data_IF_170227448537
#
_entry.id   IF_170227448537
#
_cell.length_a   1.000
_cell.length_b   1.000
_cell.length_c   1.000
_cell.angle_alpha   90.00
_cell.angle_beta   90.00
_cell.angle_gamma   90.00
#
_symmetry.space_group_name_H-M   'P 1'
#
loop_
_entity.id
_entity.type
_entity.pdbx_description
1 polymer ?
#
# COMPACT_ATOMS: atom_id res chain seq x y z
N UNK A 1 -15.48 -19.34 16.62
CA UNK A 1 -14.97 -20.95 16.76
C UNK A 1 -13.63 -21.04 16.01
N UNK A 2 -12.71 -21.48 16.95
CA UNK A 2 -11.34 -22.19 16.00
C UNK A 2 -11.97 -23.42 15.03
N UNK A 3 -11.67 -23.05 13.75
CA UNK A 3 -11.75 -24.15 12.79
C UNK A 3 -10.47 -24.77 12.70
N UNK A 4 -10.83 -25.84 13.45
CA UNK A 4 -9.65 -27.15 13.72
C UNK A 4 -9.24 -27.50 12.12
N UNK A 5 -7.93 -27.33 11.80
CA UNK A 5 -7.70 -28.07 10.03
C UNK A 5 -7.62 -27.26 9.42
N UNK A 6 -8.15 -25.70 9.62
CA UNK A 6 -7.73 -24.67 8.48
C UNK A 6 -5.85 -24.20 8.76
N UNK A 7 -5.07 -24.00 7.77
CA UNK A 7 -4.36 -23.96 7.87
C UNK A 7 -3.61 -22.76 6.63
N UNK A 8 -3.12 -21.81 6.91
CA UNK A 8 -2.87 -21.06 5.77
C UNK A 8 -1.67 -19.47 6.56
N UNK A 9 -1.23 -18.94 5.74
CA UNK A 9 -0.18 -18.03 5.60
C UNK A 9 -0.21 -16.86 4.81
N UNK A 10 0.18 -15.76 4.89
CA UNK A 10 0.31 -14.57 4.14
C UNK A 10 2.03 -14.82 3.64
N UNK A 11 2.27 -14.83 2.75
CA UNK A 11 3.56 -14.59 1.81
C UNK A 11 4.10 -13.83 1.60
N UNK A 12 3.51 -12.62 1.28
CA UNK A 12 3.58 -11.25 0.73
C UNK A 12 2.42 -10.28 0.78
N UNK A 13 2.76 -8.90 1.22
CA UNK A 13 1.25 -8.24 1.84
C UNK A 13 2.15 -6.71 1.76
N UNK A 14 2.37 -6.16 0.39
CA UNK A 14 2.01 -4.69 -0.17
C UNK A 14 1.35 -4.10 -0.97
N UNK A 15 1.12 -2.83 -1.46
CA UNK A 15 0.07 -2.24 -1.93
C UNK A 15 0.44 -2.85 -3.49
N UNK A 16 1.76 -3.22 -3.97
CA UNK A 16 1.40 -4.25 -5.38
C UNK A 16 0.93 -5.19 -5.88
N UNK A 17 1.17 -6.24 -4.62
CA UNK A 17 0.02 -7.38 -4.40
C UNK A 17 -0.03 -8.10 -2.60
N UNK A 18 -0.87 -9.03 -2.91
CA UNK A 18 -0.89 -9.60 -1.46
C UNK A 18 -1.55 -11.22 -1.68
N UNK A 19 0.17 -12.00 -1.55
CA UNK A 19 -0.03 -13.46 -1.48
C UNK A 19 -0.26 -14.60 -0.54
N UNK A 20 -0.97 -15.57 -1.02
CA UNK A 20 -0.18 -16.71 0.60
C UNK A 20 -1.00 -17.94 0.30
N UNK A 21 -1.07 -18.95 0.91
CA UNK A 21 -1.99 -19.49 0.67
C UNK A 21 -3.00 -20.02 1.68
N UNK A 22 -3.73 -20.44 1.55
CA UNK A 22 -5.33 -21.45 2.56
C UNK A 22 -5.96 -22.76 2.13
N UNK A 23 -5.65 -23.41 3.01
CA UNK A 23 -6.46 -24.96 2.65
C UNK A 23 -7.10 -25.21 4.14
N UNK A 24 -8.11 -25.90 4.20
CA UNK A 24 -8.45 -27.12 4.53
C UNK A 24 -7.98 -28.34 4.51
N UNK A 25 -7.02 -28.53 5.35
CA UNK A 25 -6.36 -30.19 5.90
C UNK A 25 -7.04 -30.84 5.87
N UNK A 26 -8.40 -31.02 6.13
CA UNK A 26 -8.96 -32.03 6.33
C UNK A 26 -10.22 -32.52 5.09
N UNK A 27 -10.09 -31.60 4.62
CA UNK A 27 -10.97 -31.88 2.84
C UNK A 27 -10.18 -30.95 1.60
N UNK A 28 -9.42 -31.52 1.90
CA UNK A 28 -7.91 -30.54 0.43
C UNK A 28 -8.51 -30.66 -0.32
N UNK A 29 -9.43 -30.84 -1.08
CA UNK A 29 -10.60 -31.06 -1.92
C UNK A 29 -11.09 -29.81 -2.30
N UNK A 30 -11.82 -29.61 -1.14
CA UNK A 30 -13.04 -28.20 -1.01
C UNK A 30 -11.75 -26.69 -1.51
N UNK A 31 -12.11 -26.09 -2.05
CA UNK A 31 -12.03 -24.86 -2.22
C UNK A 31 -12.17 -23.92 -0.89
N UNK A 32 -11.07 -23.21 -0.51
CA UNK A 32 -11.01 -21.85 0.55
C UNK A 32 -10.87 -20.58 -0.88
N UNK A 33 -11.36 -19.44 0.46
CA UNK A 33 -11.33 -18.07 -0.05
C UNK A 33 -10.80 -17.44 1.11
N UNK A 34 -10.10 -16.51 1.04
CA UNK A 34 -9.78 -15.03 1.67
C UNK A 34 -10.44 -14.11 1.52
N UNK A 35 -10.53 -13.51 2.66
CA UNK A 35 -11.25 -11.67 2.64
C UNK A 35 -10.30 -10.77 3.10
N UNK A 36 -9.53 -10.20 2.10
CA UNK A 36 -8.82 -8.99 2.30
C UNK A 36 -10.01 -8.14 2.76
N UNK A 37 -9.18 -7.50 4.42
CA UNK A 37 -9.89 -6.06 4.78
C UNK A 37 -9.34 -5.16 5.12
N UNK A 38 -9.31 -3.97 4.63
CA UNK A 38 -8.93 -2.70 5.35
C UNK A 38 -9.74 -2.07 6.08
N UNK A 39 -8.85 -1.77 7.81
CA UNK A 39 -9.78 -1.62 8.88
C UNK A 39 -11.00 -2.75 8.62
N UNK A 40 -12.47 -2.13 9.14
CA UNK A 40 -13.86 -2.88 8.62
C UNK A 40 -14.00 -2.88 7.36
N UNK A 41 -13.14 -2.75 6.24
CA UNK A 41 -14.01 -2.60 5.07
C UNK A 41 -13.19 -3.52 3.98
N UNK A 42 -14.06 -4.45 3.49
CA UNK A 42 -13.98 -5.54 2.33
C UNK A 42 -13.75 -4.72 1.36
N UNK A 43 -12.10 -5.34 1.48
CA UNK A 43 -11.43 -4.87 -0.34
C UNK A 43 -11.64 -6.02 -1.45
N UNK A 44 -11.45 -7.68 -1.07
CA UNK A 44 -11.86 -8.58 -2.11
C UNK A 44 -12.09 -9.72 -1.29
N UNK A 45 -12.80 -10.69 -1.80
CA UNK A 45 -12.82 -11.98 -1.80
C UNK A 45 -12.21 -12.68 -3.25
N UNK A 46 -11.24 -13.50 -2.69
CA UNK A 46 -10.84 -14.50 -3.66
C UNK A 46 -10.41 -16.07 -3.61
N UNK A 47 -10.36 -16.67 -4.24
CA UNK A 47 -10.08 -17.85 -4.29
C UNK A 47 -8.94 -18.46 -3.89
N UNK A 48 -8.34 -19.50 -3.24
CA UNK A 48 -7.17 -19.85 -2.83
C UNK A 48 -7.06 -21.37 -3.62
N UNK A 49 -6.93 -20.98 -4.93
CA UNK A 49 -7.24 -22.09 -6.37
C UNK A 49 -5.94 -22.40 -6.71
N UNK A 50 -4.84 -21.45 -6.51
CA UNK A 50 -3.60 -21.22 -7.48
C UNK A 50 -2.53 -22.65 -7.11
N UNK A 51 -1.89 -23.09 -8.15
CA UNK A 51 -1.21 -24.18 -7.89
C UNK A 51 0.06 -23.70 -7.37
N UNK A 52 0.67 -24.87 -6.09
CA UNK A 52 1.47 -24.16 -4.77
C UNK A 52 2.36 -25.80 -4.66
N UNK A 53 3.24 -25.83 -5.81
CA UNK A 53 4.25 -27.07 -6.16
C UNK A 53 4.79 -27.10 -5.22
N UNK A 54 4.97 -26.03 -4.18
CA UNK A 54 6.16 -25.98 -3.10
C UNK A 54 5.97 -26.55 -1.89
N UNK A 55 4.44 -26.55 -1.44
CA UNK A 55 3.62 -27.10 -0.64
C UNK A 55 3.29 -28.29 -0.59
N UNK A 56 3.04 -28.77 -2.12
CA UNK A 56 2.99 -30.45 -2.41
C UNK A 56 3.79 -31.39 -1.53
N UNK A 57 5.26 -30.79 -1.76
CA UNK A 57 6.21 -31.54 -1.60
C UNK A 57 6.28 -31.63 0.17
N UNK A 58 5.25 -30.94 0.84
CA UNK A 58 5.68 -30.59 2.25
C UNK A 58 4.15 -31.29 2.94
N UNK A 59 3.19 -32.57 2.09
CA UNK A 59 2.46 -32.97 2.17
C UNK A 59 1.06 -31.91 2.44
N UNK A 60 1.10 -30.73 1.87
CA UNK A 60 0.33 -29.87 2.08
C UNK A 60 -0.68 -29.63 0.52
N UNK A 61 -1.98 -29.23 0.18
CA UNK A 61 -2.42 -28.99 -0.88
C UNK A 61 -1.75 -28.17 -2.39
N UNK A 62 -1.87 -28.96 -3.43
CA UNK A 62 -1.12 -28.58 -4.54
C UNK A 62 -2.34 -26.97 -4.88
N UNK A 63 -2.99 -26.99 -4.45
CA UNK A 63 -4.22 -25.77 -5.09
C UNK A 63 -4.82 -24.98 -4.12
N UNK A 64 -3.98 -24.19 -3.11
CA UNK A 64 -4.20 -23.68 -2.19
C UNK A 64 -3.42 -21.93 -2.18
N UNK A 65 -3.24 -21.72 -2.85
CA UNK A 65 -2.44 -20.40 -3.31
C UNK A 65 -3.38 -19.30 -3.28
N UNK A 66 -3.61 -18.09 -3.16
CA UNK A 66 -3.92 -17.10 -3.41
C UNK A 66 -2.91 -15.88 -3.92
N UNK A 67 -3.61 -14.63 -4.72
CA UNK A 67 -2.99 -13.32 -4.98
C UNK A 67 -4.02 -12.36 -5.58
N UNK A 68 -3.82 -11.21 -4.57
CA UNK A 68 -4.13 -10.02 -4.84
C UNK A 68 -4.15 -9.76 -5.57
N UNK A 69 -4.18 -8.96 -7.10
CA UNK A 69 -2.87 -7.82 -7.44
C UNK A 69 -3.24 -6.68 -7.29
N UNK A 70 -2.72 -5.65 -6.61
CA UNK A 70 -2.25 -4.35 -6.50
C UNK A 70 -3.67 -3.62 -7.15
N UNK A 71 -3.84 -3.31 -7.85
CA UNK A 71 -5.31 -3.12 -8.81
C UNK A 71 -6.91 -3.24 -8.18
N UNK A 72 -6.50 -4.17 -7.84
CA UNK A 72 -7.69 -5.14 -6.66
C UNK A 72 -7.70 -4.50 -5.41
N UNK A 73 -6.08 -4.53 -4.82
CA UNK A 73 -6.11 -3.82 -3.38
C UNK A 73 -6.83 -2.19 -3.59
N UNK A 74 -6.31 -1.58 -4.64
CA UNK A 74 -6.69 0.22 -4.61
C UNK A 74 -5.41 0.98 -4.08
N UNK A 75 -6.52 2.03 -3.64
CA UNK A 75 -5.66 3.36 -3.01
C UNK A 75 -5.62 2.68 -1.21
N UNK A 76 -4.50 2.30 -0.50
CA UNK A 76 -4.20 2.20 0.64
C UNK A 76 -3.58 3.50 1.07
N UNK A 77 -3.71 3.69 2.51
CA UNK A 77 -3.88 4.42 3.35
C UNK A 77 -1.64 3.90 3.88
N UNK A 78 -0.70 4.83 4.34
CA UNK A 78 0.36 4.73 5.03
C UNK A 78 -0.40 4.15 7.01
N UNK A 79 0.54 3.15 6.72
CA UNK A 79 -0.07 2.36 8.23
C UNK A 79 -1.84 2.41 7.85
N UNK A 80 -2.27 2.23 7.07
CA UNK A 80 -3.40 1.18 7.46
C UNK A 80 -3.31 -0.23 7.63
N UNK A 81 -4.27 -0.61 8.26
CA UNK A 81 -3.80 -2.29 8.88
C UNK A 81 -4.59 -2.66 7.69
N UNK A 82 -3.88 -3.94 7.41
CA UNK A 82 -5.04 -5.17 6.97
C UNK A 82 -4.49 -6.30 7.23
N UNK A 83 -6.15 -7.02 6.87
CA UNK A 83 -6.21 -8.05 7.20
C UNK A 83 -6.27 -8.65 6.65
N UNK A 84 -5.92 -10.83 6.92
CA UNK A 84 -6.47 -11.27 5.58
C UNK A 84 -7.24 -12.65 6.36
N UNK A 85 -8.37 -12.55 6.43
CA UNK A 85 -8.79 -13.44 7.07
C UNK A 85 -9.37 -14.78 5.88
N UNK A 86 -10.22 -16.06 6.92
CA UNK A 86 -10.94 -17.45 6.42
C UNK A 86 -11.81 -16.45 5.65
N UNK A 87 -12.88 -16.34 4.42
CA UNK A 87 -13.93 -15.65 3.79
C UNK A 87 -15.38 -16.32 4.56
N UNK A 88 -16.05 -15.36 5.32
CA UNK A 88 -17.08 -15.62 6.12
C UNK A 88 -16.89 -15.75 7.48
N UNK A 89 -15.52 -15.22 8.01
CA UNK A 89 -15.08 -15.52 9.43
C UNK A 89 -14.31 -14.51 9.89
N UNK A 90 -14.17 -14.69 10.94
CA UNK A 90 -13.03 -14.03 11.64
C UNK A 90 -11.95 -14.69 12.01
N UNK A 91 -11.54 -15.37 11.39
CA UNK A 91 -10.01 -16.56 11.67
C UNK A 91 -9.24 -15.59 10.48
N UNK A 92 -7.82 -15.22 11.11
CA UNK A 92 -7.03 -14.40 10.54
C UNK A 92 -5.69 -15.71 9.66
N UNK A 93 -5.46 -15.12 9.02
CA UNK A 93 -4.10 -16.56 8.18
C UNK A 93 -3.08 -15.55 8.87
N UNK A 94 -1.99 -16.45 9.04
CA UNK A 94 -0.80 -16.44 9.93
C UNK A 94 0.05 -15.22 8.82
N UNK A 95 0.39 -14.41 9.95
CA UNK A 95 1.26 -13.07 8.96
C UNK A 95 0.30 -11.93 8.58
N UNK A 96 -1.09 -12.31 9.50
CA UNK A 96 -1.92 -10.80 9.37
C UNK A 96 -2.96 -11.24 11.08
N UNK A 97 -2.91 -9.97 10.91
CA UNK A 97 -3.22 -8.62 10.64
C UNK A 97 -1.61 -7.96 10.29
N UNK A 98 -1.34 -7.00 9.33
CA UNK A 98 -0.37 -6.17 9.63
C UNK A 98 -0.67 -4.64 9.14
N UNK A 99 0.04 -4.29 9.71
CA UNK A 99 0.34 -2.62 9.11
C UNK A 99 1.14 -2.31 7.48
N UNK A 100 0.58 -1.61 7.01
CA UNK A 100 1.06 -1.41 5.78
C UNK A 100 1.93 -0.50 5.94
N UNK A 101 3.50 -0.49 5.87
CA UNK A 101 4.18 0.47 5.10
C UNK A 101 4.71 0.60 4.27
N UNK A 102 3.80 2.18 3.81
CA UNK A 102 4.29 2.45 2.17
C UNK A 102 5.75 3.12 2.32
N UNK A 103 6.88 2.35 1.74
CA UNK A 103 7.63 3.37 1.48
C UNK A 103 7.37 4.69 0.34
N UNK A 104 7.42 5.94 1.25
CA UNK A 104 7.34 7.14 0.60
C UNK A 104 8.60 7.15 -0.19
N UNK A 105 8.54 7.40 -1.71
CA UNK A 105 9.50 7.99 -2.55
C UNK A 105 9.50 8.94 -2.93
N UNK A 106 9.72 9.75 -2.17
CA UNK A 106 9.57 11.42 -2.20
C UNK A 106 10.92 11.96 -2.37
N UNK A 107 10.59 12.65 -3.76
CA UNK A 107 12.02 13.37 -4.38
C UNK A 107 11.80 14.81 -4.05
N UNK A 108 12.41 15.93 -3.64
CA UNK A 108 12.15 17.03 -3.72
C UNK A 108 13.57 17.81 -3.29
N UNK A 109 13.63 19.08 -3.78
CA UNK A 109 14.17 19.77 -2.99
C UNK A 109 13.73 21.35 -2.44
N UNK A 110 14.12 22.10 -1.47
CA UNK A 110 13.83 23.29 -1.05
C UNK A 110 14.60 24.19 -1.65
N UNK A 111 14.10 25.42 -2.19
CA UNK A 111 15.14 26.17 -3.03
C UNK A 111 15.43 26.94 -2.10
N UNK A 112 14.42 28.22 -1.36
CA UNK A 112 14.68 29.23 -0.90
C UNK A 112 13.70 29.97 -0.04
N UNK A 113 14.01 30.92 0.93
CA UNK A 113 12.71 31.59 1.35
C UNK A 113 12.96 32.47 0.70
N UNK A 114 12.23 33.56 0.06
CA UNK A 114 12.36 35.34 -0.07
C UNK A 114 10.80 35.63 0.55
N UNK A 115 11.21 36.86 1.47
CA UNK A 115 10.15 37.11 2.14
C UNK A 115 9.24 36.07 3.23
N UNK A 116 8.32 36.22 3.04
CA UNK A 116 6.87 34.98 3.34
C UNK A 116 6.78 34.06 2.49
N UNK A 117 7.76 33.72 1.31
CA UNK A 117 7.27 32.62 0.60
C UNK A 117 8.37 31.29 0.76
N UNK A 118 7.92 30.42 0.51
CA UNK A 118 8.99 29.18 1.01
C UNK A 118 8.53 28.54 -0.54
N UNK A 119 10.20 28.56 -1.14
CA UNK A 119 10.13 27.68 -2.67
C UNK A 119 10.60 26.27 -3.04
N UNK A 120 10.08 25.78 -3.78
CA UNK A 120 11.08 24.14 -3.84
C UNK A 120 10.34 23.47 -5.05
N UNK A 121 10.56 22.46 -5.29
CA UNK A 121 9.90 21.13 -5.40
C UNK A 121 10.10 19.53 -5.00
N UNK A 122 8.66 19.21 -4.79
CA UNK A 122 8.82 18.01 -4.49
C UNK A 122 7.54 16.74 -5.38
N UNK A 123 8.31 15.47 -5.65
CA UNK A 123 7.74 14.61 -6.72
C UNK A 123 7.41 13.06 -6.08
N UNK A 124 6.51 13.12 -6.05
CA UNK A 124 6.48 11.31 -5.54
C UNK A 124 6.43 9.92 -6.59
N UNK A 125 7.74 10.01 -6.43
CA UNK A 125 7.64 9.20 -7.72
C UNK A 125 7.36 7.71 -7.84
N UNK A 126 6.09 7.41 -6.91
CA UNK A 126 5.40 6.40 -7.37
C UNK A 126 4.24 6.67 -8.21
N UNK A 127 4.10 8.04 -8.21
CA UNK A 127 2.60 8.57 -8.95
C UNK A 127 3.09 9.96 -9.12
N UNK A 128 4.22 9.77 -9.42
CA UNK A 128 4.52 11.22 -10.65
C UNK A 128 3.46 12.25 -11.19
N UNK A 129 2.21 11.84 -12.15
CA UNK A 129 1.32 12.40 -12.65
C UNK A 129 0.23 13.41 -11.12
N UNK A 130 0.40 13.09 -9.57
CA UNK A 130 0.00 13.21 -8.64
C UNK A 130 0.36 14.75 -8.13
N UNK A 131 0.44 15.95 -8.21
CA UNK A 131 1.00 17.01 -7.42
C UNK A 131 1.18 16.33 -5.73
N UNK A 132 1.99 16.96 -5.23
CA UNK A 132 2.20 16.45 -3.47
C UNK A 132 1.50 17.66 -3.03
N UNK A 133 0.78 17.63 -2.19
CA UNK A 133 0.38 19.23 -1.12
C UNK A 133 1.87 19.17 -0.03
N UNK A 134 2.33 20.24 0.07
CA UNK A 134 3.47 20.50 0.87
C UNK A 134 2.87 21.73 2.21
N UNK A 135 3.35 20.76 3.02
CA UNK A 135 2.90 22.07 4.75
C UNK A 135 4.53 22.59 4.84
N UNK A 136 4.54 24.12 5.21
CA UNK A 136 5.23 24.37 6.07
C UNK A 136 4.98 24.46 7.16
N UNK A 137 5.65 23.98 8.34
CA UNK A 137 5.78 23.91 9.69
C UNK A 137 7.06 24.79 10.48
N UNK A 138 6.52 25.81 10.92
CA UNK A 138 7.09 26.06 11.92
C UNK A 138 7.39 26.26 13.84
N UNK A 139 7.47 25.60 14.34
CA UNK A 139 7.74 25.28 16.20
C UNK A 139 6.52 23.91 16.39
N UNK A 140 6.26 23.20 15.57
CA UNK A 140 5.48 22.00 15.34
C UNK A 140 3.85 22.41 14.66
N UNK A 141 3.65 23.68 14.00
CA UNK A 141 2.28 24.25 13.70
C UNK A 141 2.65 24.12 12.14
N UNK A 142 1.50 24.05 11.67
CA UNK A 142 1.50 24.58 10.15
C UNK A 142 1.19 26.13 9.73
N UNK A 143 2.18 26.36 9.25
CA UNK A 143 2.12 28.14 9.09
C UNK A 143 1.84 28.59 7.62
N UNK A 144 1.17 27.83 6.60
CA UNK A 144 1.34 27.85 5.21
C UNK A 144 1.29 26.35 4.33
N UNK A 145 0.25 26.12 3.29
CA UNK A 145 0.04 24.75 3.10
C UNK A 145 0.01 25.48 1.39
N UNK A 146 0.75 24.59 0.22
CA UNK A 146 0.81 24.61 -0.99
C UNK A 146 0.27 22.88 -1.78
N UNK A 147 -0.11 23.12 -2.94
CA UNK A 147 -0.09 22.15 -3.82
C UNK A 147 1.02 22.47 -5.01
N UNK A 148 1.57 21.44 -4.99
CA UNK A 148 3.25 21.33 -5.76
C UNK A 148 2.98 21.23 -7.42
N UNK A 149 2.15 22.18 -8.11
CA UNK A 149 1.77 22.03 -9.15
C UNK A 149 2.40 23.15 -10.01
N UNK A 150 3.35 23.66 -9.81
CA UNK A 150 3.93 24.84 -10.32
C UNK A 150 4.94 24.03 -11.44
N UNK A 151 5.42 24.32 -12.60
CA UNK A 151 6.01 24.26 -13.68
C UNK A 151 7.71 24.46 -13.13
N UNK A 152 8.67 23.58 -13.70
CA UNK A 152 9.80 23.24 -13.15
C UNK A 152 10.63 22.57 -14.38
N UNK A 153 10.73 22.88 -15.16
CA UNK A 153 11.66 22.83 -16.82
C UNK A 153 13.04 22.39 -15.94
N UNK A 154 13.55 22.80 -15.11
CA UNK A 154 14.81 22.52 -14.79
C UNK A 154 14.63 21.00 -14.02
N UNK A 155 13.79 20.61 -13.30
CA UNK A 155 13.71 19.07 -12.63
C UNK A 155 13.48 18.34 -14.10
N UNK A 156 12.87 18.23 -14.73
CA UNK A 156 12.61 17.07 -15.48
C UNK A 156 13.18 17.17 -16.45
N UNK A 157 14.59 18.64 -17.26
CA UNK A 157 15.50 18.28 -17.79
C UNK A 157 16.58 17.93 -16.71
N UNK A 158 16.75 17.68 -15.64
CA UNK A 158 17.66 17.07 -14.63
C UNK A 158 17.53 15.41 -14.67
N UNK A 159 16.07 14.96 -15.72
CA UNK A 159 15.52 13.67 -15.78
C UNK A 159 14.45 13.11 -14.65
N UNK A 160 13.88 13.86 -14.00
CA UNK A 160 12.62 13.37 -13.11
C UNK A 160 11.42 13.27 -13.82
N UNK A 161 10.47 12.75 -13.69
CA UNK A 161 9.29 12.27 -14.04
C UNK A 161 7.77 13.34 -14.71
N UNK A 162 8.19 14.50 -14.20
CA UNK A 162 7.51 15.65 -14.29
C UNK A 162 8.13 16.76 -13.88
N UNK A 163 7.31 17.95 -14.88
CA UNK A 163 7.94 19.01 -14.54
C UNK A 163 6.91 20.08 -13.58
N UNK A 164 5.60 19.68 -13.22
CA UNK A 164 4.54 19.46 -13.18
C UNK A 164 4.82 19.77 -11.40
N UNK A 165 5.64 20.11 -10.56
CA UNK A 165 6.15 19.69 -9.04
C UNK A 165 6.77 21.17 -8.45
N UNK A 166 6.83 21.69 -8.86
CA UNK A 166 6.97 22.97 -8.09
C UNK A 166 5.65 23.46 -7.06
N UNK A 167 6.29 23.72 -5.76
CA UNK A 167 5.48 24.36 -5.06
C UNK A 167 6.50 25.84 -4.30
N UNK A 168 5.06 26.92 -4.05
CA UNK A 168 5.47 28.03 -3.27
C UNK A 168 4.45 28.62 -2.14
N UNK A 169 4.83 28.27 -1.36
CA UNK A 169 4.19 28.14 0.11
C UNK A 169 4.01 29.61 0.68
N UNK A 170 3.00 30.41 0.85
CA UNK A 170 3.00 31.81 1.32
C UNK A 170 2.97 31.65 2.88
N UNK A 171 3.42 31.97 3.77
CA UNK A 171 2.86 31.95 5.44
C UNK A 171 3.19 32.90 5.76
N UNK A 172 2.73 33.32 7.19
CA UNK A 172 2.23 34.59 8.04
C UNK A 172 2.84 34.19 9.00
N UNK A 173 3.57 34.95 9.66
CA UNK A 173 4.18 35.01 11.06
C UNK A 173 2.86 35.24 11.88
#
# INVERSE_FOLDING_TARGET
AQITGIAGYVDHMSQRRISGWLADLRHPERPMSVALMAGDRLVATVAADKPRADLEGRGLPSACGFSIPGEVVGDLSDGETLSVLVAGTTTHLVGSPRRLSIAVDIRGLFDNIDGNLACGWVIDMRRPGEPCTVEAVCDGRVVGEAVASGLRRDVVEAGMPTDRCGFRIPFTD
#
